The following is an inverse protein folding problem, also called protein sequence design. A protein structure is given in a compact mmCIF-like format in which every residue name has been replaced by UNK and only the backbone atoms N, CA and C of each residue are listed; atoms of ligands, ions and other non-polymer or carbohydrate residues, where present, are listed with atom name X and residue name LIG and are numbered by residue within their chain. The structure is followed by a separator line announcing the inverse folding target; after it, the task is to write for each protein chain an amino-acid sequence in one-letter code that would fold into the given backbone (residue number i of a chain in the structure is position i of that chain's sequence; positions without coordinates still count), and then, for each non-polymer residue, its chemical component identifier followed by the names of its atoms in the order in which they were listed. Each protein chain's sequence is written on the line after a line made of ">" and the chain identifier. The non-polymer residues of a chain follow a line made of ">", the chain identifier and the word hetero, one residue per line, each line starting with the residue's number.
data_IF_715230179740
#
_entry.id   IF_715230179740
#
_cell.length_a   1.000
_cell.length_b   1.000
_cell.length_c   1.000
_cell.angle_alpha   90.00
_cell.angle_beta   90.00
_cell.angle_gamma   90.00
#
_symmetry.space_group_name_H-M   'P 1'
#
loop_
_entity.id
_entity.type
_entity.pdbx_description
1 polymer ?
#
# COMPACT_ATOMS: atom_id res chain seq x y z
N UNK A 1 26.43 14.46 17.86
CA UNK A 1 26.12 14.77 16.23
C UNK A 1 25.04 13.78 15.88
N UNK A 2 23.82 13.69 15.77
CA UNK A 2 23.05 12.24 15.62
C UNK A 2 22.99 12.37 14.21
N UNK A 3 23.90 11.18 13.17
CA UNK A 3 23.23 11.53 11.83
C UNK A 3 22.11 10.83 12.17
N UNK A 4 20.99 11.09 11.39
CA UNK A 4 19.99 9.69 11.05
C UNK A 4 20.38 9.04 10.29
N UNK A 5 20.65 7.60 10.84
CA UNK A 5 21.42 6.71 9.78
C UNK A 5 20.45 6.42 8.20
N UNK A 6 20.50 5.42 7.36
CA UNK A 6 19.84 5.52 6.07
C UNK A 6 18.60 4.93 6.07
N UNK A 7 17.84 4.94 7.36
CA UNK A 7 16.73 4.61 7.87
C UNK A 7 15.98 5.61 7.96
N UNK A 8 16.19 6.86 7.22
CA UNK A 8 15.43 7.90 8.04
C UNK A 8 13.81 8.12 7.51
N UNK A 9 13.05 8.59 8.27
CA UNK A 9 11.40 8.44 7.96
C UNK A 9 11.28 9.20 6.82
N UNK A 10 11.91 9.42 6.21
CA UNK A 10 11.60 9.73 4.87
C UNK A 10 11.79 8.16 3.72
N UNK A 11 12.85 7.56 4.04
CA UNK A 11 13.05 6.55 3.28
C UNK A 11 11.83 5.22 3.25
N UNK A 12 11.58 5.21 5.40
CA UNK A 12 10.22 4.27 4.87
C UNK A 12 8.77 5.04 4.11
N UNK A 13 8.77 6.28 4.07
CA UNK A 13 7.91 6.57 3.24
C UNK A 13 7.95 6.26 2.07
N UNK A 14 8.91 6.54 1.24
CA UNK A 14 9.22 5.94 0.12
C UNK A 14 8.97 3.91 -0.33
N UNK A 15 9.47 3.62 0.97
CA UNK A 15 9.15 2.03 0.79
C UNK A 15 7.71 1.81 1.07
N UNK A 16 7.11 2.85 1.91
CA UNK A 16 5.31 2.43 1.91
C UNK A 16 4.69 2.80 0.77
N UNK A 17 5.03 3.82 -0.04
CA UNK A 17 4.36 4.49 -1.36
C UNK A 17 5.15 3.70 -2.54
N UNK A 18 6.08 2.86 -2.24
CA UNK A 18 6.13 1.48 -3.68
C UNK A 18 5.24 0.47 -3.06
N UNK A 19 5.17 -0.36 -1.46
CA UNK A 19 4.35 -0.82 -1.50
C UNK A 19 3.11 -0.71 -1.72
N UNK A 20 2.42 0.54 -1.60
CA UNK A 20 0.90 0.82 -1.97
C UNK A 20 1.22 0.73 -3.44
N UNK A 21 2.28 1.12 -4.09
CA UNK A 21 1.73 1.20 -5.70
C UNK A 21 1.75 -0.56 -6.48
N UNK A 22 2.31 -1.41 -5.85
CA UNK A 22 2.94 -2.38 -6.07
C UNK A 22 1.70 -3.33 -5.86
N UNK A 23 0.90 -2.86 -4.41
CA UNK A 23 -0.47 -3.46 -4.30
C UNK A 23 -1.56 -3.25 -4.99
N UNK A 24 -1.87 -1.65 -5.77
CA UNK A 24 -2.86 -1.17 -6.48
C UNK A 24 -2.55 -2.07 -7.72
N UNK A 25 -1.03 -1.80 -8.37
CA UNK A 25 -0.77 -3.11 -9.24
C UNK A 25 -1.52 -4.54 -9.70
N UNK A 26 -1.25 -4.94 -8.44
CA UNK A 26 -2.02 -6.67 -7.84
C UNK A 26 -3.42 -6.31 -8.06
N UNK A 27 -4.32 -5.51 -7.25
CA UNK A 27 -5.18 -5.60 -7.84
C UNK A 27 -5.78 -5.18 -8.69
N UNK A 28 -5.36 -4.74 -9.87
CA UNK A 28 -5.54 -4.44 -11.22
C UNK A 28 -5.35 -5.85 -11.69
N UNK A 29 -4.56 -6.73 -11.66
CA UNK A 29 -4.07 -7.99 -12.16
C UNK A 29 -5.32 -8.75 -11.93
N UNK A 30 -5.48 -9.31 -10.51
CA UNK A 30 -7.09 -9.36 -9.99
C UNK A 30 -8.13 -9.52 -10.68
N UNK A 31 -8.16 -7.71 -10.65
CA UNK A 31 -9.15 -7.65 -11.13
C UNK A 31 -9.90 -7.98 -12.83
N UNK A 32 -8.23 -7.73 -13.16
CA UNK A 32 -8.46 -8.78 -15.10
C UNK A 32 -9.00 -10.33 -14.79
N UNK A 33 -8.23 -10.81 -13.78
CA UNK A 33 -8.04 -12.33 -13.97
C UNK A 33 -9.88 -12.94 -13.49
N UNK A 34 -10.35 -11.54 -12.69
CA UNK A 34 -11.18 -11.79 -12.06
C UNK A 34 -12.68 -11.59 -13.39
N UNK A 35 -12.33 -11.05 -14.08
CA UNK A 35 -13.42 -11.03 -15.12
C UNK A 35 -13.25 -11.95 -16.10
N UNK A 36 -11.46 -12.36 -16.25
CA UNK A 36 -11.33 -13.73 -17.24
C UNK A 36 -11.64 -14.80 -16.67
N UNK A 37 -11.86 -14.76 -15.24
CA UNK A 37 -12.71 -16.51 -14.26
C UNK A 37 -14.81 -16.34 -14.68
N UNK A 38 -15.02 -14.81 -14.67
CA UNK A 38 -16.05 -14.54 -14.92
C UNK A 38 -16.73 -14.94 -16.40
N UNK A 39 -15.84 -14.70 -17.63
CA UNK A 39 -16.36 -14.97 -18.92
C UNK A 39 -16.19 -16.37 -19.15
N UNK A 40 -15.29 -16.71 -18.28
CA UNK A 40 -14.84 -18.30 -18.45
C UNK A 40 -15.92 -19.03 -17.19
N UNK A 41 -17.00 -18.89 -17.41
CA UNK A 41 -17.63 -19.34 -15.58
C UNK A 41 -16.62 -20.57 -14.76
N UNK A 42 -15.94 -19.61 -14.50
CA UNK A 42 -14.54 -20.76 -13.54
C UNK A 42 -14.94 -21.17 -12.84
N UNK A 43 -15.00 -21.99 -11.94
CA UNK A 43 -15.55 -22.42 -10.14
C UNK A 43 -14.12 -21.76 -9.32
N UNK A 44 -12.96 -21.36 -9.95
CA UNK A 44 -12.27 -20.35 -9.09
C UNK A 44 -12.80 -19.16 -8.64
N UNK A 45 -13.31 -18.43 -9.17
CA UNK A 45 -14.18 -17.28 -9.48
C UNK A 45 -14.26 -16.60 -7.87
N UNK A 46 -15.02 -17.29 -6.93
CA UNK A 46 -14.97 -17.39 -5.54
C UNK A 46 -13.58 -17.09 -5.03
N UNK A 47 -12.74 -17.63 -5.18
CA UNK A 47 -11.49 -17.82 -4.80
C UNK A 47 -11.01 -16.60 -5.29
N UNK A 48 -10.92 -16.37 -6.63
CA UNK A 48 -10.12 -14.68 -6.93
C UNK A 48 -11.18 -13.41 -6.02
N UNK A 49 -11.91 -13.46 -5.50
CA UNK A 49 -12.94 -12.51 -5.46
C UNK A 49 -12.56 -12.93 -3.56
N UNK A 50 -12.32 -13.60 -2.86
CA UNK A 50 -11.50 -13.56 -1.66
C UNK A 50 -9.87 -13.07 -1.46
N UNK A 51 -9.12 -13.75 -2.65
CA UNK A 51 -7.70 -12.58 -2.73
C UNK A 51 -8.06 -11.57 -3.04
N UNK A 52 -8.60 -10.77 -4.04
CA UNK A 52 -9.13 -9.52 -3.81
C UNK A 52 -9.61 -8.38 -3.38
N UNK A 53 -10.50 -9.44 -2.23
CA UNK A 53 -11.18 -8.46 -0.45
C UNK A 53 -10.19 -8.66 0.37
N UNK A 54 -8.75 -9.49 0.47
CA UNK A 54 -7.83 -9.78 0.96
C UNK A 54 -6.29 -8.54 1.02
N UNK A 55 -6.45 -8.46 -0.54
CA UNK A 55 -5.55 -7.60 -1.12
C UNK A 55 -6.02 -6.03 -0.95
N UNK A 56 -7.54 -5.81 -0.88
CA UNK A 56 -8.44 -4.44 -0.71
C UNK A 56 -7.49 -4.40 0.57
N UNK A 57 -7.35 -4.90 1.69
CA UNK A 57 -7.66 -4.73 3.63
C UNK A 57 -6.10 -4.38 2.92
N UNK A 58 -5.08 -5.24 2.41
CA UNK A 58 -3.66 -4.22 2.67
C UNK A 58 -3.47 -3.15 2.17
N UNK A 59 -4.13 -2.68 0.99
CA UNK A 59 -4.38 -1.34 0.32
C UNK A 59 -4.29 -0.48 1.31
N UNK A 60 -5.83 -0.51 1.67
CA UNK A 60 -6.26 0.25 3.26
C UNK A 60 -5.52 0.15 4.06
N UNK A 61 -4.66 -0.80 4.54
CA UNK A 61 -3.61 -0.48 5.96
C UNK A 61 -2.46 0.00 5.53
N UNK A 62 -1.70 -0.26 4.36
CA UNK A 62 -0.85 0.57 3.86
C UNK A 62 -0.98 2.29 3.89
N UNK A 63 -1.97 2.55 2.76
CA UNK A 63 -2.84 4.13 2.75
C UNK A 63 -2.76 4.69 4.11
N UNK A 64 -3.18 4.07 5.52
CA UNK A 64 -3.52 4.50 6.75
C UNK A 64 -1.71 4.90 7.31
N UNK A 65 -1.48 3.92 6.85
CA UNK A 65 0.23 3.72 6.97
C UNK A 65 1.17 5.31 6.78
N UNK A 66 1.02 4.94 5.56
CA UNK A 66 1.57 6.38 4.86
C UNK A 66 1.18 7.86 5.03
N UNK A 67 0.13 7.61 5.51
CA UNK A 67 -0.76 9.03 5.68
C UNK A 67 -0.03 9.22 7.77
N UNK A 68 -0.39 8.46 8.54
CA UNK A 68 0.05 8.70 9.44
C UNK A 68 1.81 9.25 9.88
N UNK A 69 2.78 8.82 8.61
CA UNK A 69 3.78 8.78 8.78
C UNK A 69 4.21 10.25 8.03
N UNK A 70 3.36 10.42 6.62
CA UNK A 70 3.60 11.60 6.65
C UNK A 70 2.68 12.65 7.41
N UNK A 71 2.32 12.26 8.43
CA UNK A 71 1.77 13.39 9.36
C UNK A 71 2.62 13.24 10.25
N UNK A 72 3.42 12.32 11.48
CA UNK A 72 4.84 12.77 11.75
C UNK A 72 5.78 13.55 11.24
N UNK A 73 6.37 13.18 9.71
CA UNK A 73 7.17 13.72 9.53
C UNK A 73 6.63 15.49 8.89
N UNK A 74 5.60 16.15 9.23
CA UNK A 74 5.24 17.43 8.98
C UNK A 74 5.59 18.16 10.25
N UNK A 75 5.18 17.17 11.20
CA UNK A 75 5.14 17.59 13.09
C UNK A 75 6.60 17.87 13.48
N UNK A 76 7.48 16.51 12.82
CA UNK A 76 8.70 16.93 13.26
C UNK A 76 9.43 18.23 12.33
N UNK A 77 9.24 18.54 11.34
CA UNK A 77 9.59 19.35 10.65
C UNK A 77 9.07 20.75 11.43
N UNK A 78 7.46 20.84 11.28
CA UNK A 78 7.53 22.39 11.93
C UNK A 78 8.28 22.88 13.53
N UNK A 79 8.15 21.53 14.36
CA UNK A 79 9.60 21.80 15.75
C UNK A 79 10.72 21.81 15.16
N UNK A 80 11.25 22.07 14.40
CA UNK A 80 12.54 22.14 13.80
C UNK A 80 12.85 23.55 13.64
N UNK A 81 11.66 24.54 12.67
CA UNK A 81 11.92 26.17 12.29
C UNK A 81 11.38 26.75 13.25
N UNK A 82 11.38 26.30 14.51
CA UNK A 82 11.00 27.14 15.66
C UNK A 82 11.96 26.53 16.68
#
# INVERSE_FOLDING_TARGET
>A
MNRPGPNGPSADLKRSEALLREARAALRRLDTLMSDAEAAQDPVTPLVAEVRGTLERVVAQLARRRSTEGRRLRAVNKKKTR
#
